data_IF_874576689050
#
_entry.id   IF_874576689050
#
_cell.length_a   1.000
_cell.length_b   1.000
_cell.length_c   1.000
_cell.angle_alpha   90.00
_cell.angle_beta   90.00
_cell.angle_gamma   90.00
#
_symmetry.space_group_name_H-M   'P 1'
#
loop_
_entity.id
_entity.type
_entity.pdbx_description
1 polymer ?
#
# COMPACT_ATOMS: atom_id res chain seq x y z
N UNK A 1 -3.71 -9.58 6.64
CA UNK A 1 -2.27 -9.52 5.78
C UNK A 1 -2.04 -7.77 4.93
N UNK A 2 -1.48 -6.76 5.24
CA UNK A 2 -1.45 -5.64 4.91
C UNK A 2 -0.96 -5.95 3.32
N UNK A 3 -1.56 -4.76 2.38
CA UNK A 3 -1.37 -4.78 0.95
C UNK A 3 -0.75 -3.63 1.02
N UNK A 4 0.23 -3.02 -0.38
CA UNK A 4 1.14 -1.72 0.06
C UNK A 4 0.84 -1.77 -1.33
N UNK A 5 0.67 -0.86 -1.98
CA UNK A 5 0.57 -0.37 -3.67
C UNK A 5 0.65 0.89 -4.00
N UNK A 6 1.09 1.10 -5.77
CA UNK A 6 1.75 2.23 -6.00
C UNK A 6 0.94 2.08 -7.36
N UNK A 7 -0.30 3.30 -7.70
CA UNK A 7 -0.90 3.21 -8.93
C UNK A 7 -0.62 4.24 -9.75
N UNK A 8 0.33 4.33 -10.92
CA UNK A 8 0.35 5.66 -11.96
C UNK A 8 -0.82 5.46 -13.17
N UNK A 9 -1.09 6.56 -13.08
CA UNK A 9 -2.15 6.98 -13.37
C UNK A 9 -2.33 7.13 -14.83
N UNK A 10 -3.13 6.83 -16.24
CA UNK A 10 -2.38 6.83 -17.79
C UNK A 10 -1.63 6.03 -17.72
N UNK A 11 -0.77 5.61 -16.91
CA UNK A 11 0.67 4.70 -17.36
C UNK A 11 0.32 3.70 -18.14
N UNK A 12 1.27 3.08 -19.15
CA UNK A 12 0.84 1.45 -19.87
C UNK A 12 1.46 0.47 -19.42
N UNK A 13 2.81 0.82 -19.12
CA UNK A 13 4.05 0.67 -18.35
C UNK A 13 4.95 1.10 -17.62
N UNK A 14 5.12 0.74 -16.61
CA UNK A 14 6.78 1.24 -15.93
C UNK A 14 7.66 0.33 -15.90
N UNK A 15 7.88 -0.77 -16.73
CA UNK A 15 8.97 -1.03 -17.06
C UNK A 15 10.10 -1.91 -15.57
N UNK A 16 9.45 -2.16 -14.57
CA UNK A 16 10.14 -2.62 -13.01
C UNK A 16 10.94 -3.77 -13.61
N UNK A 17 12.02 -4.21 -13.22
CA UNK A 17 12.77 -5.43 -13.10
C UNK A 17 13.01 -5.80 -11.44
N UNK A 18 12.83 -7.20 -11.62
CA UNK A 18 12.95 -7.70 -9.92
C UNK A 18 14.01 -7.44 -9.40
N UNK A 19 15.16 -7.87 -10.01
CA UNK A 19 16.41 -7.97 -9.84
C UNK A 19 17.13 -6.43 -8.82
N UNK A 20 16.16 -5.43 -9.29
CA UNK A 20 16.69 -3.63 -9.22
C UNK A 20 16.10 -3.61 -8.06
N UNK A 21 15.34 -4.28 -6.73
CA UNK A 21 15.06 -4.04 -5.80
C UNK A 21 14.56 -5.13 -4.57
N UNK A 22 15.29 -4.82 -3.44
CA UNK A 22 15.63 -6.09 -2.44
C UNK A 22 13.88 -6.10 -1.93
N UNK A 23 13.27 -5.91 -2.07
CA UNK A 23 11.46 -5.85 -1.66
C UNK A 23 10.82 -6.72 -2.81
N UNK A 24 10.04 -7.57 -2.89
CA UNK A 24 9.19 -7.98 -3.85
C UNK A 24 8.18 -7.14 -4.54
N UNK A 25 8.30 -7.23 -5.92
CA UNK A 25 7.08 -6.42 -6.95
C UNK A 25 6.57 -7.13 -7.64
N UNK A 26 5.14 -6.85 -7.90
CA UNK A 26 4.33 -7.15 -9.12
C UNK A 26 4.00 -5.89 -9.95
N UNK A 27 4.10 -6.34 -10.87
CA UNK A 27 3.78 -4.93 -11.78
C UNK A 27 2.42 -5.34 -13.01
N UNK A 28 1.53 -4.69 -12.89
CA UNK A 28 -0.15 -5.01 -13.47
C UNK A 28 -0.73 -3.79 -14.16
N UNK A 29 -0.74 -4.13 -15.35
CA UNK A 29 -1.00 -2.86 -16.34
C UNK A 29 -2.69 -2.88 -16.12
N UNK A 30 -3.18 -2.85 -15.33
CA UNK A 30 -4.50 -2.98 -14.98
C UNK A 30 -4.65 -2.40 -13.37
N UNK A 31 -5.39 -0.94 -13.02
CA UNK A 31 -5.59 -0.69 -11.34
C UNK A 31 -6.65 -1.55 -10.50
N UNK A 32 -5.88 -3.06 -10.28
CA UNK A 32 -7.23 -3.86 -9.43
C UNK A 32 -6.12 -4.33 -8.31
N UNK A 33 -6.14 -3.65 -7.34
CA UNK A 33 -5.75 -4.16 -6.02
C UNK A 33 -6.00 -5.18 -5.74
N UNK A 34 -5.16 -5.95 -5.20
CA UNK A 34 -5.34 -7.13 -3.88
C UNK A 34 -6.42 -7.30 -3.58
N UNK A 35 -6.73 -6.16 -3.15
CA UNK A 35 -8.04 -6.13 -1.57
C UNK A 35 -8.75 -5.20 -1.86
N UNK A 36 -9.86 -5.27 -1.99
CA UNK A 36 -10.98 -4.40 -2.27
C UNK A 36 -11.46 -2.75 -1.56
N UNK A 37 -10.67 -2.33 -0.64
CA UNK A 37 -10.80 -1.23 0.27
C UNK A 37 -11.00 0.06 -1.23
N UNK A 38 -10.59 0.30 -2.01
CA UNK A 38 -10.42 1.30 -3.27
C UNK A 38 -10.71 1.09 -4.88
N UNK A 39 -11.47 -0.02 -4.48
CA UNK A 39 -11.77 -1.00 -6.03
C UNK A 39 -12.37 0.06 -6.71
N UNK A 40 -13.66 0.36 -6.22
CA UNK A 40 -14.88 1.55 -7.28
C UNK A 40 -13.57 2.72 -7.55
N UNK A 41 -12.84 3.49 -7.03
CA UNK A 41 -12.08 4.56 -7.39
C UNK A 41 -11.09 4.02 -7.99
N UNK A 42 -10.48 3.00 -8.08
CA UNK A 42 -9.19 1.88 -9.26
C UNK A 42 -10.01 2.04 -10.55
N UNK A 43 -11.12 1.36 -10.44
CA UNK A 43 -12.13 1.20 -11.54
C UNK A 43 -12.17 2.63 -12.61
N UNK A 44 -12.64 3.26 -11.98
CA UNK A 44 -12.59 4.76 -13.06
C UNK A 44 -11.99 4.74 -13.85
N UNK A 45 -10.25 4.70 -12.96
CA UNK A 45 -9.16 5.11 -13.73
C UNK A 45 -8.32 3.80 -14.74
N UNK A 46 -7.54 4.71 -15.88
CA UNK A 46 -6.89 3.65 -16.38
C UNK A 46 -5.30 3.97 -15.66
N UNK A 47 -4.47 3.17 -15.75
CA UNK A 47 -2.70 2.92 -15.43
C UNK A 47 -2.41 1.66 -14.95
N UNK A 48 -0.94 1.97 -14.53
CA UNK A 48 0.00 0.21 -13.71
C UNK A 48 -0.45 0.21 -12.33
N UNK A 49 -0.51 -0.59 -11.68
CA UNK A 49 -0.52 -0.87 -10.61
C UNK A 49 1.15 -1.38 -10.03
N UNK A 50 1.64 -1.00 -8.81
CA UNK A 50 2.93 -2.25 -8.79
C UNK A 50 2.41 -2.65 -7.35
N UNK A 51 2.55 -3.51 -7.00
CA UNK A 51 2.28 -4.66 -5.70
C UNK A 51 3.49 -4.48 -5.08
N UNK A 52 3.82 -3.94 -3.77
CA UNK A 52 4.64 -4.08 -3.11
C UNK A 52 4.71 -5.48 -2.26
N UNK A 53 5.27 -6.11 -2.04
CA UNK A 53 5.35 -7.54 -0.88
C UNK A 53 6.57 -7.50 -0.54
N UNK A 54 6.39 -8.69 0.54
CA UNK A 54 7.77 -9.18 1.34
C UNK A 54 9.18 -9.39 0.46
N UNK A 55 10.31 -9.78 1.01
CA UNK A 55 11.01 -9.67 -0.16
C UNK A 55 11.29 -11.23 0.02
N UNK A 56 10.55 -12.20 0.87
CA UNK A 56 10.59 -13.74 -0.01
C UNK A 56 9.30 -14.12 -0.84
N UNK A 57 8.92 -12.67 -0.99
CA UNK A 57 8.38 -13.66 -2.90
C UNK A 57 8.59 -13.08 -3.88
N UNK A 58 10.09 -12.86 -4.04
CA UNK A 58 10.65 -12.55 -5.03
C UNK A 58 10.81 -13.21 -6.01
N UNK A 59 10.63 -14.58 -5.79
CA UNK A 59 10.61 -16.24 -6.49
C UNK A 59 9.31 -16.42 -6.46
N UNK A 60 8.52 -16.27 -5.65
CA UNK A 60 7.10 -16.80 -5.62
C UNK A 60 6.00 -15.60 -5.38
N UNK A 61 5.10 -15.20 -6.55
CA UNK A 61 4.36 -14.29 -6.84
C UNK A 61 3.15 -14.57 -6.87
N UNK A 62 2.67 -16.03 -7.06
CA UNK A 62 1.16 -16.54 -6.84
C UNK A 62 1.08 -16.99 -5.95
N UNK A 63 2.03 -16.96 -4.53
CA UNK A 63 1.11 -17.27 -3.56
C UNK A 63 0.34 -16.08 -2.62
N UNK A 64 0.67 -16.04 -1.54
CA UNK A 64 -0.02 -15.21 -1.01
C UNK A 64 0.76 -14.30 -0.83
N UNK A 65 0.38 -12.46 -1.80
CA UNK A 65 1.72 -11.74 -1.66
C UNK A 65 0.84 -10.61 -0.85
N UNK A 66 1.72 -9.73 0.23
CA UNK A 66 1.76 -8.99 1.15
C UNK A 66 2.90 -8.16 1.79
N UNK A 67 2.88 -6.63 2.53
CA UNK A 67 4.00 -6.44 2.61
C UNK A 67 4.25 -6.19 4.32
N UNK A 68 3.95 -7.45 5.35
CA UNK A 68 4.21 -7.38 6.28
C UNK A 68 5.49 -7.19 6.94
N UNK A 69 6.57 -7.83 6.13
CA UNK A 69 8.00 -7.69 6.34
C UNK A 69 8.49 -6.14 6.13
N UNK A 70 8.02 -5.60 5.52
CA UNK A 70 8.46 -4.24 4.95
C UNK A 70 7.93 -3.24 5.97
N UNK A 71 6.84 -3.48 6.64
CA UNK A 71 6.63 -2.70 7.64
C UNK A 71 7.15 -2.78 9.11
N UNK A 72 7.69 -1.41 9.36
CA UNK A 72 7.85 -0.62 10.78
C UNK A 72 6.38 -0.71 11.88
N UNK A 73 6.16 -2.02 12.71
CA UNK A 73 4.86 -1.85 13.16
C UNK A 73 4.93 -1.77 14.61
N UNK A 74 6.05 -0.84 15.04
CA UNK A 74 6.28 -0.81 16.41
C UNK A 74 6.13 1.02 16.84
N UNK A 75 5.89 1.54 15.93
CA UNK A 75 5.17 2.62 15.89
C UNK A 75 3.83 2.51 16.38
N UNK A 76 2.71 1.93 16.07
CA UNK A 76 1.81 1.86 16.62
C UNK A 76 1.23 1.12 18.24
N UNK A 77 0.76 1.85 19.01
CA UNK A 77 0.58 1.32 20.26
C UNK A 77 0.08 -0.26 20.82
N UNK A 78 -0.33 -0.56 19.53
CA UNK A 78 -1.01 -1.73 19.33
C UNK A 78 -0.14 -2.74 19.48
N UNK A 79 0.01 -3.66 20.93
CA UNK A 79 0.76 -4.66 21.29
C UNK A 79 0.29 -6.10 20.96
N UNK A 80 -0.90 -6.23 20.54
CA UNK A 80 -1.68 -7.48 20.08
C UNK A 80 -2.74 -7.16 19.11
N UNK A 81 -3.21 -8.00 18.65
CA UNK A 81 -4.61 -8.04 17.82
C UNK A 81 -4.89 -9.20 18.20
N UNK A 82 -6.22 -8.36 18.44
CA UNK A 82 -7.39 -9.78 18.78
C UNK A 82 -7.85 -10.17 17.62
N UNK A 83 -8.01 -11.50 17.34
CA UNK A 83 -8.91 -12.08 16.49
C UNK A 83 -10.14 -12.39 16.74
N UNK A 84 -11.02 -11.95 16.08
CA UNK A 84 -12.59 -12.17 16.11
C UNK A 84 -12.69 -13.52 16.30
N UNK A 85 -13.79 -13.98 17.48
CA UNK A 85 -14.34 -15.30 17.46
C UNK A 85 -15.54 -15.19 16.45
N UNK A 86 -15.45 -16.41 15.72
CA UNK A 86 -16.50 -16.41 14.79
C UNK A 86 -17.64 -17.92 15.70
N UNK A 87 -18.64 -17.14 16.63
CA UNK A 87 -19.82 -17.80 16.77
C UNK A 87 -21.06 -17.63 15.75
N UNK A 88 -21.22 -18.60 15.41
CA UNK A 88 -22.37 -19.02 14.29
C UNK A 88 -23.77 -18.03 15.18
N UNK A 89 -23.87 -17.48 16.16
CA UNK A 89 -24.76 -17.19 17.32
C UNK A 89 -24.48 -15.42 17.19
N UNK A 90 -23.53 -15.49 16.98
CA UNK A 90 -23.05 -13.98 16.68
C UNK A 90 -23.80 -13.08 15.59
N UNK A 91 -24.84 -12.03 15.92
CA UNK A 91 -25.63 -11.27 15.19
C UNK A 91 -24.93 -9.95 14.42
N UNK A 92 -23.65 -9.92 15.53
CA UNK A 92 -22.80 -8.49 14.95
C UNK A 92 -21.11 -9.25 14.16
N UNK A 93 -21.46 -8.65 13.18
CA UNK A 93 -19.79 -9.51 12.27
C UNK A 93 -18.64 -8.55 12.82
N UNK A 94 -18.06 -8.89 13.74
CA UNK A 94 -16.59 -8.25 13.94
C UNK A 94 -15.08 -8.91 13.12
N UNK A 95 -15.35 -7.85 12.23
CA UNK A 95 -14.03 -8.42 11.25
C UNK A 95 -12.61 -7.74 11.59
N UNK A 96 -12.55 -7.63 13.09
CA UNK A 96 -11.42 -7.39 13.41
C UNK A 96 -10.98 -6.08 13.92
N UNK A 97 -11.12 -5.05 12.33
CA UNK A 97 -11.34 -3.88 12.35
C UNK A 97 -11.20 -2.65 13.19
N UNK A 98 -9.70 -1.58 12.65
CA UNK A 98 -9.72 -0.76 14.11
C UNK A 98 -9.16 -1.41 14.92
N UNK A 99 -7.85 -2.24 14.84
CA UNK A 99 -6.81 -2.28 15.89
C UNK A 99 -5.44 -1.71 15.78
N UNK A 100 -5.47 -0.98 14.40
CA UNK A 100 -4.22 -0.86 13.95
C UNK A 100 -4.51 0.32 13.46
N UNK A 101 -3.39 1.28 12.74
CA UNK A 101 -3.97 2.71 12.72
C UNK A 101 -2.32 3.30 11.92
N UNK A 102 -1.21 2.77 12.25
CA UNK A 102 -0.33 3.55 11.74
C UNK A 102 0.62 2.94 11.52
N UNK A 103 1.76 3.11 10.56
CA UNK A 103 2.88 2.29 10.17
C UNK A 103 3.92 3.01 9.99
N UNK A 104 5.11 2.61 9.50
CA UNK A 104 6.05 2.95 9.15
C UNK A 104 6.88 1.70 8.16
N UNK A 105 7.71 2.45 7.01
CA UNK A 105 8.63 1.29 6.68
C UNK A 105 10.02 1.51 7.37
N UNK A 106 10.57 -0.56 7.16
CA UNK A 106 11.86 -0.40 7.76
C UNK A 106 12.82 0.25 6.95
N UNK A 107 13.56 0.68 8.03
CA UNK A 107 14.53 2.32 7.32
C UNK A 107 15.84 1.04 5.67
N UNK A 108 15.56 -0.43 5.92
CA UNK A 108 16.53 -0.83 4.51
C UNK A 108 15.81 -0.54 3.02
N UNK A 109 14.16 -0.90 3.59
CA UNK A 109 13.55 -0.43 2.13
C UNK A 109 13.08 0.85 1.44
N UNK A 110 13.43 2.02 2.45
CA UNK A 110 13.11 2.97 2.08
C UNK A 110 12.86 3.50 0.75
N UNK A 111 14.70 3.43 0.51
CA UNK A 111 15.15 3.46 -0.96
C UNK A 111 14.68 2.97 -2.30
N UNK A 112 14.00 1.88 -2.23
CA UNK A 112 13.88 0.87 -3.12
C UNK A 112 12.40 1.86 -3.05
N UNK A 113 11.04 1.96 -2.05
CA UNK A 113 9.67 2.17 -2.17
C UNK A 113 10.03 3.74 -2.60
N UNK A 114 10.71 5.28 -1.83
CA UNK A 114 11.11 5.92 -3.22
C UNK A 114 11.42 6.25 -4.59
N UNK A 115 12.34 5.00 -5.25
CA UNK A 115 12.70 4.55 -6.20
C UNK A 115 11.33 4.39 -6.76
N UNK A 116 10.34 3.93 -6.23
CA UNK A 116 9.11 3.06 -7.44
C UNK A 116 8.45 4.37 -7.08
N UNK A 117 8.22 4.71 -6.05
CA UNK A 117 7.50 6.29 -5.80
C UNK A 117 7.53 7.33 -7.44
N UNK A 118 8.75 7.89 -7.40
CA UNK A 118 9.58 8.34 -8.66
C UNK A 118 9.06 7.78 -10.09
N UNK A 119 9.32 6.41 -10.08
CA UNK A 119 9.56 5.87 -11.04
C UNK A 119 7.71 5.94 -11.67
N UNK A 120 6.97 6.01 -10.79
CA UNK A 120 5.74 5.29 -11.16
C UNK A 120 5.47 7.04 -11.37
N UNK A 121 5.50 8.00 -10.82
CA UNK A 121 5.62 9.60 -11.00
C UNK A 121 5.98 9.63 -12.36
N UNK A 122 6.85 9.76 -12.68
CA UNK A 122 7.73 10.02 -13.30
C UNK A 122 7.10 10.07 -15.27
N UNK A 123 6.27 8.19 -15.00
CA UNK A 123 5.64 7.53 -16.17
C UNK A 123 3.93 7.82 -15.65
N UNK A 124 3.47 8.24 -15.30
CA UNK A 124 2.63 9.04 -15.31
C UNK A 124 2.31 10.13 -15.94
N UNK A 125 1.49 10.08 -17.04
CA UNK A 125 1.39 10.95 -18.41
C UNK A 125 0.81 12.39 -17.73
N UNK A 126 -0.32 12.58 -16.50
CA UNK A 126 -0.51 13.35 -15.87
C UNK A 126 -0.09 13.53 -14.81
N UNK A 127 0.96 13.46 -14.27
CA UNK A 127 1.77 13.17 -13.06
C UNK A 127 1.32 13.13 -11.92
N UNK A 128 0.39 11.99 -12.13
CA UNK A 128 -0.39 11.76 -10.57
C UNK A 128 -0.12 10.05 -10.44
N UNK A 129 -0.22 10.14 -9.02
CA UNK A 129 0.16 8.32 -8.45
C UNK A 129 -1.06 8.52 -7.38
N UNK A 130 -1.38 7.39 -7.07
CA UNK A 130 -1.58 7.17 -5.81
C UNK A 130 -0.90 5.93 -5.29
N UNK A 131 -0.72 6.12 -3.78
CA UNK A 131 0.00 5.58 -2.73
C UNK A 131 -0.97 4.57 -1.96
N UNK A 132 -1.34 3.27 -1.46
CA UNK A 132 -2.56 3.11 -0.69
C UNK A 132 -2.05 1.78 -0.15
N UNK A 133 -3.02 1.11 1.01
CA UNK A 133 -2.52 0.49 1.76
C UNK A 133 -4.06 -0.41 2.03
N UNK A 134 -4.49 -1.57 2.24
CA UNK A 134 -5.16 -2.06 2.45
C UNK A 134 -4.75 -3.37 3.81
N UNK A 135 -5.48 -3.36 4.85
CA UNK A 135 -5.45 -4.05 5.76
C UNK A 135 -6.51 -4.34 6.70
N UNK A 136 -6.67 -5.62 6.98
CA UNK A 136 -8.10 -5.95 7.90
C UNK A 136 -8.08 -5.50 9.30
N UNK A 137 -7.27 -5.39 9.75
CA UNK A 137 -7.26 -5.08 11.07
C UNK A 137 -6.58 -3.53 11.06
N UNK A 138 -6.60 -2.54 9.98
CA UNK A 138 -6.52 -1.03 9.66
C UNK A 138 -8.06 -0.59 10.27
N UNK A 139 -8.21 0.94 9.78
CA UNK A 139 -9.49 1.20 9.67
C UNK A 139 -10.60 0.73 8.95
N UNK A 140 -11.64 0.44 9.16
CA UNK A 140 -13.17 -0.12 8.90
C UNK A 140 -13.30 0.61 7.64
N UNK A 141 -12.94 1.82 7.61
CA UNK A 141 -13.27 2.66 6.07
C UNK A 141 -11.94 3.51 5.45
N UNK A 142 -11.95 2.50 3.99
CA UNK A 142 -10.67 4.17 3.39
C UNK A 142 -10.76 5.29 3.65
N UNK A 143 -9.94 5.93 3.97
CA UNK A 143 -9.73 7.15 4.00
C UNK A 143 -8.89 7.78 2.03
N UNK A 144 -9.36 8.57 2.24
CA UNK A 144 -8.45 9.50 0.67
C UNK A 144 -7.72 10.66 1.28
N UNK A 145 -6.42 10.73 1.27
CA UNK A 145 -5.64 12.14 1.47
C UNK A 145 -4.80 12.70 0.52
N UNK A 146 -4.82 14.05 -0.29
CA UNK A 146 -4.26 14.80 -1.03
C UNK A 146 -2.79 15.12 0.23
N UNK A 147 -1.54 14.47 -0.33
CA UNK A 147 -0.30 14.50 0.12
C UNK A 147 -0.05 15.59 -0.52
N UNK A 148 0.03 15.60 -1.72
CA UNK A 148 0.58 16.45 -2.85
C UNK A 148 1.97 16.29 -3.72
N UNK A 149 2.83 15.91 -2.87
CA UNK A 149 4.66 15.44 -3.51
C UNK A 149 5.33 14.27 -2.69
N UNK A 150 6.07 13.64 -3.28
CA UNK A 150 6.70 12.68 -3.00
C UNK A 150 7.48 12.88 -1.66
N UNK A 151 7.84 14.45 -1.39
CA UNK A 151 8.33 15.02 -0.05
C UNK A 151 7.88 15.23 1.04
N UNK A 152 6.38 15.26 0.52
CA UNK A 152 5.30 15.67 1.59
C UNK A 152 5.02 14.42 2.44
N UNK A 153 4.83 12.78 1.28
CA UNK A 153 4.74 11.57 1.66
C UNK A 153 5.75 11.11 2.85
N UNK A 154 7.08 11.56 2.59
CA UNK A 154 8.57 11.26 3.64
C UNK A 154 7.98 12.02 4.62
N UNK A 155 7.44 13.51 4.45
CA UNK A 155 7.47 14.05 5.74
C UNK A 155 6.57 13.35 6.82
N UNK A 156 5.38 13.25 6.53
CA UNK A 156 4.26 12.26 6.80
C UNK A 156 5.03 10.93 7.62
N UNK A 157 5.22 10.73 6.51
CA UNK A 157 5.61 8.91 7.15
C UNK A 157 7.32 8.90 8.07
N UNK A 158 7.68 9.94 8.23
CA UNK A 158 8.98 10.35 8.96
C UNK A 158 8.46 10.92 10.16
N UNK A 159 7.60 11.78 10.12
CA UNK A 159 6.99 12.57 11.94
C UNK A 159 6.50 11.79 12.17
N UNK A 160 5.21 11.33 11.53
CA UNK A 160 3.43 10.77 12.33
C UNK A 160 3.95 9.40 11.87
N UNK A 161 4.26 8.86 10.70
CA UNK A 161 3.78 7.29 10.15
C UNK A 161 2.59 7.48 8.96
N UNK A 162 2.13 7.01 8.50
CA UNK A 162 1.58 7.18 7.53
C UNK A 162 0.42 5.97 8.18
N UNK A 163 -0.89 6.35 7.57
CA UNK A 163 -2.27 5.61 8.22
C UNK A 163 -2.73 4.51 7.29
N UNK A 164 -2.93 3.44 7.87
CA UNK A 164 -3.35 2.07 7.71
C UNK A 164 -4.54 2.34 6.60
N UNK A 165 -4.64 1.78 5.99
CA UNK A 165 -6.14 1.71 5.05
C UNK A 165 -6.49 3.18 4.11
N UNK A 166 -5.51 3.72 4.09
CA UNK A 166 -5.45 5.41 3.16
C UNK A 166 -5.05 5.16 1.39
N UNK A 167 -5.84 5.98 1.15
CA UNK A 167 -5.13 6.46 -0.19
C UNK A 167 -4.68 7.35 0.22
N UNK A 168 -3.53 7.75 -0.45
CA UNK A 168 -2.33 8.82 -0.58
C UNK A 168 -2.69 9.63 -2.21
N UNK A 169 -3.12 10.72 -2.24
CA UNK A 169 -2.95 11.10 -3.75
C UNK A 169 -1.50 12.26 -3.80
N UNK A 170 -1.12 11.80 -4.66
CA UNK A 170 0.24 12.29 -5.18
C UNK A 170 0.66 13.21 -6.12
N UNK A 171 1.08 14.23 -6.98
CA UNK A 171 1.74 14.89 -7.88
C UNK A 171 2.80 15.56 -8.25
N UNK A 172 2.90 15.70 -9.45
CA UNK A 172 4.79 16.37 -9.90
C UNK A 172 4.30 17.21 -10.06
N UNK A 173 5.54 18.28 -9.89
CA UNK A 173 5.64 19.65 -10.64
C UNK A 173 5.56 19.71 -11.75
#
# INVERSE_FOLDING_TARGET
MPTVEIASINSTKLGLDQVDFDIAIIEENKLESHRGLFYDILQQQDGVIVHLGNPDFKNDKEGGFFAGQIIDWSIDSCEYIELPEYSADDLEYNGGANQQFVFKFLEQYISDIDRLLKIALDKSPVKKIYFLTDYQFGPDKGNIEDIYTINDFWTQHNENGLILNTMYEMHGL
#
